data_IF_619426874707
#
_entry.id   IF_619426874707
#
_cell.length_a   1.000
_cell.length_b   1.000
_cell.length_c   1.000
_cell.angle_alpha   90.00
_cell.angle_beta   90.00
_cell.angle_gamma   90.00
#
_symmetry.space_group_name_H-M   'P 1'
#
loop_
_entity.id
_entity.type
_entity.pdbx_description
1 polymer ?
#
# COMPACT_ATOMS: atom_id res chain seq x y z
N UNK A 1 7.88 15.97 -2.96
CA UNK A 1 8.91 15.55 -2.75
C UNK A 1 9.01 14.31 -3.74
N UNK A 2 10.28 13.35 -4.01
CA UNK A 2 10.39 12.42 -4.78
C UNK A 2 10.63 10.85 -3.88
N UNK A 3 10.64 10.04 -4.70
CA UNK A 3 10.98 8.83 -4.58
C UNK A 3 12.47 8.56 -3.58
N UNK A 4 12.33 7.87 -2.43
CA UNK A 4 13.81 7.95 -1.67
C UNK A 4 13.93 6.27 -1.16
N UNK A 5 15.23 5.33 -1.54
CA UNK A 5 15.81 4.71 -0.60
C UNK A 5 15.74 4.27 0.83
N UNK A 6 14.64 3.41 1.38
CA UNK A 6 14.88 3.83 2.79
C UNK A 6 15.96 2.64 3.27
N UNK A 7 15.97 1.65 2.45
CA UNK A 7 17.08 0.54 2.86
C UNK A 7 17.07 -0.43 1.78
N UNK A 8 18.21 -1.00 1.24
CA UNK A 8 18.75 -1.40 0.21
C UNK A 8 18.20 -2.90 0.21
N UNK A 9 18.70 -3.49 1.83
CA UNK A 9 17.81 -4.84 1.81
C UNK A 9 19.33 -5.49 1.81
N UNK A 10 18.50 -6.57 2.16
CA UNK A 10 19.82 -8.17 2.23
C UNK A 10 19.14 -9.30 1.23
N UNK A 11 20.26 -10.09 0.71
CA UNK A 11 19.76 -11.35 0.11
C UNK A 11 19.43 -11.25 -1.44
N UNK A 12 19.45 -12.23 -2.20
CA UNK A 12 18.63 -12.63 -3.72
C UNK A 12 18.04 -13.62 -3.63
N UNK A 13 17.04 -13.79 -4.38
CA UNK A 13 15.86 -12.33 -4.30
C UNK A 13 15.51 -12.17 -3.12
N UNK A 14 15.40 -11.06 -2.93
CA UNK A 14 14.80 -10.26 -1.69
C UNK A 14 13.18 -9.27 -1.86
N UNK A 15 12.64 -9.18 -0.68
CA UNK A 15 11.26 -8.79 -1.10
C UNK A 15 11.40 -7.24 -1.01
N UNK A 16 10.47 -6.33 -2.16
CA UNK A 16 10.19 -5.37 -2.08
C UNK A 16 9.21 -4.45 -1.23
N UNK A 17 9.44 -3.30 -0.13
CA UNK A 17 8.47 -2.68 -0.14
C UNK A 17 8.52 -1.17 0.04
N UNK A 18 7.39 -1.11 -0.41
CA UNK A 18 7.13 0.61 -1.08
C UNK A 18 5.77 1.09 -0.64
N UNK A 19 6.21 1.97 -0.31
CA UNK A 19 5.24 2.76 0.96
C UNK A 19 5.01 4.48 0.37
N UNK A 20 3.71 4.66 0.73
CA UNK A 20 3.19 5.52 0.02
C UNK A 20 2.66 6.77 0.85
N UNK A 21 2.73 7.88 0.80
CA UNK A 21 2.58 9.15 1.67
C UNK A 21 3.30 9.14 3.11
N UNK A 22 4.77 8.69 3.14
CA UNK A 22 5.65 8.01 4.24
C UNK A 22 6.57 8.92 4.06
N UNK A 23 6.82 10.01 5.43
CA UNK A 23 7.89 10.93 5.52
C UNK A 23 9.38 10.73 5.89
N UNK A 24 10.43 10.94 5.46
CA UNK A 24 11.95 10.83 5.76
C UNK A 24 12.15 10.15 7.50
N UNK A 25 11.00 10.93 8.21
CA UNK A 25 11.14 11.32 9.37
C UNK A 25 10.81 9.77 9.99
N UNK A 26 9.93 8.75 9.03
CA UNK A 26 9.74 7.44 9.74
C UNK A 26 11.02 6.66 9.11
N UNK A 27 11.31 7.20 8.16
CA UNK A 27 12.66 5.97 7.59
C UNK A 27 13.19 5.16 8.77
N UNK A 28 13.80 5.34 9.69
CA UNK A 28 14.26 4.60 10.75
C UNK A 28 13.54 3.50 11.49
N UNK A 29 12.13 4.23 11.50
CA UNK A 29 11.20 3.14 11.96
C UNK A 29 10.32 2.04 11.28
N UNK A 30 10.70 2.35 9.95
CA UNK A 30 10.20 1.46 9.15
C UNK A 30 11.71 0.19 8.66
N UNK A 31 12.63 0.91 8.95
CA UNK A 31 14.23 0.23 9.05
C UNK A 31 13.87 -1.21 10.33
N UNK A 32 13.70 -0.58 11.42
CA UNK A 32 13.66 -1.64 12.72
C UNK A 32 12.43 -2.28 12.54
N UNK A 33 10.80 -1.89 11.88
CA UNK A 33 9.99 -3.02 11.47
C UNK A 33 10.19 -3.73 10.58
N UNK A 34 10.85 -3.45 9.67
CA UNK A 34 11.34 -4.64 8.57
C UNK A 34 12.75 -5.61 8.91
N UNK A 35 13.21 -4.70 9.57
CA UNK A 35 14.79 -5.93 9.50
C UNK A 35 15.17 -5.45 8.27
N UNK A 36 16.54 -6.40 8.40
CA UNK A 36 17.17 -5.88 7.21
C UNK A 36 17.35 -6.29 5.85
N UNK A 37 16.29 -7.50 5.82
CA UNK A 37 15.88 -8.18 4.72
C UNK A 37 15.46 -7.21 3.35
N UNK A 38 14.46 -6.75 3.55
CA UNK A 38 13.41 -6.34 1.90
C UNK A 38 14.43 -4.87 1.91
N UNK A 39 14.34 -4.60 0.67
CA UNK A 39 14.42 -3.44 -0.24
C UNK A 39 13.12 -2.55 0.22
N UNK A 40 13.60 -1.45 1.05
CA UNK A 40 12.39 -0.56 1.07
C UNK A 40 12.89 0.80 0.38
N UNK A 41 11.51 1.24 -0.95
CA UNK A 41 11.28 2.48 -1.07
C UNK A 41 10.03 3.03 -0.56
N UNK A 42 10.59 4.50 -0.42
CA UNK A 42 9.05 5.37 0.25
C UNK A 42 9.05 6.35 -0.68
N UNK A 43 7.63 7.09 -0.56
CA UNK A 43 7.45 8.35 -0.87
C UNK A 43 6.40 8.94 0.09
N UNK A 44 7.12 10.31 -0.14
CA UNK A 44 6.25 11.44 0.95
C UNK A 44 4.65 11.65 0.22
N UNK A 45 4.68 11.29 -1.20
CA UNK A 45 3.60 12.19 -1.89
C UNK A 45 2.15 10.95 -2.01
N UNK A 46 1.33 11.50 -2.14
CA UNK A 46 0.51 10.57 -2.75
C UNK A 46 0.16 10.01 -4.36
N UNK A 47 0.70 10.96 -5.29
CA UNK A 47 1.01 10.80 -6.49
C UNK A 47 2.57 10.50 -6.72
N UNK A 48 2.34 9.65 -7.74
CA UNK A 48 3.86 9.81 -8.47
C UNK A 48 4.31 8.38 -9.25
N UNK A 49 5.26 7.70 -9.89
CA UNK A 49 5.34 6.95 -10.65
C UNK A 49 5.29 5.77 -10.66
N UNK A 50 4.69 4.76 -12.01
CA UNK A 50 4.07 3.71 -12.05
C UNK A 50 4.89 2.56 -11.67
N UNK A 51 4.56 1.29 -11.67
CA UNK A 51 5.42 -0.11 -11.10
C UNK A 51 6.47 0.03 -11.76
N UNK A 52 6.53 -0.06 -13.16
CA UNK A 52 8.51 -0.09 -13.88
C UNK A 52 9.34 0.83 -13.32
N UNK A 53 8.58 2.13 -13.21
CA UNK A 53 9.65 3.51 -12.60
C UNK A 53 10.17 3.05 -10.92
N UNK A 54 9.18 2.20 -10.43
CA UNK A 54 9.43 2.21 -9.41
C UNK A 54 10.45 0.96 -8.87
N UNK A 55 10.16 -0.05 -9.98
CA UNK A 55 11.36 -1.14 -10.36
C UNK A 55 12.65 -0.56 -10.96
N UNK A 56 12.35 -0.18 -11.76
CA UNK A 56 13.54 0.78 -12.00
C UNK A 56 14.46 1.96 -11.23
N UNK A 57 13.77 2.45 -10.26
CA UNK A 57 14.64 3.67 -9.12
C UNK A 57 14.99 2.30 -8.00
N UNK A 58 14.49 1.54 -7.74
CA UNK A 58 14.79 0.23 -6.66
C UNK A 58 16.07 -0.85 -7.50
N UNK A 59 16.03 -0.88 -8.38
CA UNK A 59 17.44 -1.59 -9.29
C UNK A 59 18.65 -0.55 -9.49
N UNK A 60 18.43 0.50 -9.88
CA UNK A 60 19.44 1.64 -10.24
C UNK A 60 20.32 1.75 -8.58
N UNK A 61 19.50 2.11 -7.48
CA UNK A 61 19.49 2.88 -6.58
C UNK A 61 19.96 1.80 -5.46
N UNK A 62 19.28 0.68 -5.31
CA UNK A 62 19.88 -0.63 -4.30
C UNK A 62 20.39 -1.76 -5.25
N UNK A 63 20.27 -2.27 -6.53
CA UNK A 63 21.00 -3.09 -6.90
C UNK A 63 19.67 -4.53 -7.16
N UNK A 64 18.45 -3.94 -7.09
CA UNK A 64 17.36 -4.99 -6.99
C UNK A 64 17.24 -5.37 -8.19
N UNK A 65 17.92 -6.68 -8.41
CA UNK A 65 17.43 -7.14 -9.94
C UNK A 65 15.91 -8.42 -10.11
N UNK A 66 16.11 -9.20 -8.42
CA UNK A 66 14.51 -9.79 -8.35
C UNK A 66 13.99 -9.63 -6.64
N UNK A 67 12.74 -9.55 -7.06
CA UNK A 67 11.83 -8.91 -6.04
C UNK A 67 11.01 -10.92 -5.89
N UNK A 68 11.23 -11.11 -4.46
CA UNK A 68 10.22 -12.61 -3.92
C UNK A 68 9.59 -12.43 -3.50
N UNK A 69 9.03 -11.19 -2.82
CA UNK A 69 7.77 -10.41 -2.61
C UNK A 69 7.79 -8.60 -2.52
N UNK A 70 6.39 -8.62 -3.01
CA UNK A 70 6.14 -7.21 -2.83
C UNK A 70 5.38 -6.81 -1.88
N UNK A 71 5.33 -5.65 -1.04
CA UNK A 71 4.61 -5.29 -0.12
C UNK A 71 4.16 -3.73 -0.52
N UNK A 72 2.88 -3.24 -0.33
CA UNK A 72 2.20 -1.94 -0.70
C UNK A 72 1.62 -1.89 0.20
N UNK A 73 2.20 -0.21 0.75
CA UNK A 73 2.04 0.07 2.37
C UNK A 73 1.43 1.89 1.86
N UNK A 74 -0.26 2.02 1.80
CA UNK A 74 -0.41 3.48 1.72
C UNK A 74 -0.95 4.07 3.19
N UNK A 75 -0.55 5.31 3.51
CA UNK A 75 -1.20 6.04 4.28
C UNK A 75 -2.07 7.47 3.72
N UNK A 76 -3.44 7.35 4.50
CA UNK A 76 -4.43 8.30 3.89
C UNK A 76 -4.02 8.43 2.26
N UNK A 77 -4.24 9.21 1.65
CA UNK A 77 -4.05 9.33 0.38
C UNK A 77 -2.81 8.69 -0.19
N UNK A 78 -2.15 8.41 0.43
CA UNK A 78 -1.25 7.15 -0.36
C UNK A 78 -1.66 6.11 -0.80
N UNK A 79 -3.34 5.26 -0.15
CA UNK A 79 -4.12 4.35 -0.07
C UNK A 79 -4.20 4.33 -1.83
N UNK A 80 -4.72 5.81 -2.14
CA UNK A 80 -4.89 6.07 -3.66
C UNK A 80 -3.84 5.69 -4.53
N UNK A 81 -2.37 5.45 -4.25
CA UNK A 81 -1.08 4.73 -4.88
C UNK A 81 -1.35 3.61 -4.78
N UNK A 82 -1.81 2.60 -3.74
CA UNK A 82 -2.23 1.36 -3.83
C UNK A 82 -3.11 1.19 -4.57
N UNK A 83 -4.21 1.50 -4.53
CA UNK A 83 -5.27 1.36 -5.27
C UNK A 83 -5.08 1.43 -6.75
N UNK A 84 -4.12 2.81 -7.28
CA UNK A 84 -3.90 2.59 -8.75
C UNK A 84 -2.69 1.57 -8.98
N UNK A 85 -2.16 1.32 -8.48
CA UNK A 85 -1.38 0.55 -8.59
C UNK A 85 -1.78 -1.28 -8.78
N UNK A 86 -2.94 -1.49 -7.72
CA UNK A 86 -3.99 -2.62 -7.92
C UNK A 86 -4.59 -2.84 -9.42
N UNK A 87 -5.29 -1.59 -9.51
CA UNK A 87 -6.13 -1.44 -10.93
C UNK A 87 -4.69 -1.60 -11.76
N UNK A 88 -4.16 -0.72 -12.15
CA UNK A 88 -3.18 -1.26 -13.43
C UNK A 88 -2.59 -2.70 -13.24
N UNK A 89 -3.05 -3.57 -12.56
CA UNK A 89 -2.30 -4.93 -12.26
C UNK A 89 -1.76 -5.64 -11.67
N UNK A 90 -1.00 -4.81 -10.99
CA UNK A 90 -0.08 -4.88 -9.26
C UNK A 90 -0.76 -5.66 -8.58
N UNK A 91 0.09 -6.89 -8.59
CA UNK A 91 -0.50 -7.73 -7.35
C UNK A 91 0.55 -8.09 -6.19
N UNK A 92 0.31 -7.61 -5.78
CA UNK A 92 1.49 -7.65 -3.86
C UNK A 92 1.02 -9.08 -3.09
N UNK A 93 2.51 -9.21 -2.41
CA UNK A 93 1.56 -10.31 -1.42
C UNK A 93 1.43 -10.15 0.02
N UNK A 94 1.53 -8.47 0.49
CA UNK A 94 0.71 -7.75 1.16
C UNK A 94 0.58 -6.95 1.18
N UNK A 95 -0.07 -5.85 1.36
CA UNK A 95 -1.10 -5.01 2.13
C UNK A 95 -1.09 -4.28 2.99
N UNK A 96 -0.68 -2.93 3.79
CA UNK A 96 -1.05 -2.34 4.62
C UNK A 96 -2.02 -0.87 4.16
N UNK A 97 -2.96 -0.40 4.57
CA UNK A 97 -4.38 0.35 3.82
C UNK A 97 -4.48 1.19 5.02
N UNK A 98 -3.60 1.69 5.72
CA UNK A 98 -3.70 2.80 7.09
C UNK A 98 -4.68 3.95 6.54
N UNK A 99 -5.74 4.28 7.60
CA UNK A 99 -6.83 5.23 7.61
C UNK A 99 -6.87 6.25 6.08
N UNK A 100 -7.11 5.42 5.03
CA UNK A 100 -7.29 6.12 4.06
C UNK A 100 -8.50 5.99 2.87
N UNK A 101 -9.01 4.71 2.59
CA UNK A 101 -9.62 4.16 2.19
C UNK A 101 -10.36 4.83 0.83
N UNK A 102 -10.74 6.07 1.72
CA UNK A 102 -11.86 7.11 1.07
C UNK A 102 -11.81 6.88 -0.43
N UNK A 103 -13.52 6.83 -0.38
CA UNK A 103 -14.54 6.43 -2.43
C UNK A 103 -15.11 8.15 -2.34
N UNK A 104 -15.56 8.28 -3.31
CA UNK A 104 -16.22 9.53 -3.84
C UNK A 104 -17.91 9.92 -2.86
N UNK A 105 -18.68 10.80 -2.76
CA UNK A 105 -19.53 10.89 -2.94
C UNK A 105 -21.07 11.20 -3.74
N UNK A 106 -21.30 10.01 -3.53
CA UNK A 106 -21.82 8.95 -3.73
C UNK A 106 -20.62 8.00 -3.92
N UNK A 107 -20.05 6.32 -3.31
CA UNK A 107 -19.10 6.06 -3.45
C UNK A 107 -19.14 5.19 -5.06
N UNK A 108 -18.21 5.66 -6.04
CA UNK A 108 -18.16 4.70 -7.37
C UNK A 108 -17.71 3.06 -7.20
N UNK A 109 -18.79 1.97 -7.98
CA UNK A 109 -18.47 0.99 -7.48
C UNK A 109 -16.75 0.21 -7.83
N UNK A 110 -15.97 1.10 -8.78
CA UNK A 110 -14.80 0.56 -8.99
C UNK A 110 -13.76 0.92 -7.44
N UNK A 111 -13.92 1.88 -6.81
CA UNK A 111 -14.03 2.47 -5.84
C UNK A 111 -13.95 1.44 -4.81
N UNK A 112 -14.46 0.67 -4.52
CA UNK A 112 -14.85 -0.74 -3.75
C UNK A 112 -15.22 -2.07 -4.18
N UNK A 113 -14.89 -2.04 -5.50
CA UNK A 113 -14.69 -3.52 -6.05
C UNK A 113 -13.52 -3.53 -5.89
N UNK A 114 -12.18 -2.93 -6.25
CA UNK A 114 -11.00 -3.74 -5.84
C UNK A 114 -10.62 -4.12 -4.44
N UNK A 115 -11.35 -3.41 -3.93
CA UNK A 115 -11.28 -3.43 -1.81
C UNK A 115 -11.58 -5.10 -1.54
N UNK A 116 -13.01 -5.07 -2.22
CA UNK A 116 -13.82 -6.52 -2.33
C UNK A 116 -13.49 -7.49 -2.52
N UNK A 117 -12.28 -7.11 -3.81
CA UNK A 117 -11.85 -8.44 -4.19
C UNK A 117 -10.33 -9.00 -3.55
N UNK A 118 -9.52 -7.80 -3.14
CA UNK A 118 -8.95 -8.23 -2.39
C UNK A 118 -8.97 -8.41 -0.84
N UNK A 119 -10.24 -7.85 0.00
CA UNK A 119 -10.75 -8.43 0.81
C UNK A 119 -10.84 -10.08 0.51
N UNK A 120 -11.37 -10.42 -0.42
CA UNK A 120 -11.70 -11.81 -0.67
C UNK A 120 -10.28 -12.85 -1.29
N UNK A 121 -9.21 -11.82 -1.63
CA UNK A 121 -7.98 -12.63 -1.95
C UNK A 121 -7.43 -13.05 -0.34
N UNK A 122 -7.53 -12.07 0.60
CA UNK A 122 -7.04 -12.04 1.97
C UNK A 122 -7.95 -13.55 2.83
N UNK A 123 -9.16 -13.72 2.65
CA UNK A 123 -9.97 -14.42 2.89
C UNK A 123 -9.14 -15.78 2.60
N UNK A 124 -9.13 -16.14 1.39
CA UNK A 124 -8.66 -17.23 0.73
C UNK A 124 -7.24 -17.45 1.18
N UNK A 125 -6.46 -16.74 1.88
CA UNK A 125 -4.98 -16.60 2.06
C UNK A 125 -3.83 -16.40 0.57
N UNK A 126 -4.33 -15.62 0.01
CA UNK A 126 -3.29 -15.59 -1.23
C UNK A 126 -2.60 -14.47 -1.35
N UNK A 127 -3.54 -13.53 0.00
CA UNK A 127 -2.58 -12.35 0.00
C UNK A 127 -2.84 -11.64 1.46
N UNK A 128 -1.68 -11.04 1.74
CA UNK A 128 -2.28 -10.19 3.46
C UNK A 128 -2.74 -9.09 3.25
N UNK A 129 -3.65 -8.72 4.11
CA UNK A 129 -4.60 -7.56 3.65
C UNK A 129 -4.71 -7.11 5.21
N UNK A 130 -3.92 -6.07 5.99
CA UNK A 130 -3.82 -5.26 6.73
C UNK A 130 -4.69 -3.64 7.00
N UNK A 131 -5.88 -3.30 6.84
CA UNK A 131 -6.74 -2.44 7.19
C UNK A 131 -6.49 -1.52 8.18
N UNK A 132 -6.55 -0.51 8.40
CA UNK A 132 -6.74 0.55 9.50
C UNK A 132 -7.86 1.91 9.62
N UNK A 133 -8.93 2.22 10.78
CA UNK A 133 -9.72 2.83 10.38
C UNK A 133 -9.38 4.07 11.99
N UNK A 134 -9.54 5.41 11.44
CA UNK A 134 -10.24 6.10 12.99
C UNK A 134 -12.02 5.95 12.82
N UNK A 135 -12.47 6.24 13.55
CA UNK A 135 -13.72 6.90 13.53
C UNK A 135 -14.27 7.75 12.98
N UNK A 136 -13.25 8.98 12.52
CA UNK A 136 -13.74 10.26 11.72
C UNK A 136 -14.64 10.01 10.68
N UNK A 137 -15.75 10.57 10.59
CA UNK A 137 -17.03 10.62 9.50
C UNK A 137 -17.48 11.65 9.12
N UNK A 138 -17.07 12.64 9.45
CA UNK A 138 -17.01 14.43 9.35
C UNK A 138 -17.03 14.53 8.00
N UNK A 139 -16.28 13.74 7.06
CA UNK A 139 -15.96 13.84 5.36
C UNK A 139 -17.06 13.69 4.75
N UNK A 140 -18.12 13.09 5.53
CA UNK A 140 -19.58 12.48 4.73
C UNK A 140 -20.22 13.80 5.38
N UNK A 141 -20.52 14.62 5.83
CA UNK A 141 -21.19 15.46 6.27
C UNK A 141 -20.35 17.29 5.55
N UNK A 142 -19.62 17.34 4.58
CA UNK A 142 -18.80 18.45 4.15
C UNK A 142 -19.85 19.06 3.40
N UNK A 143 -20.07 19.94 2.80
CA UNK A 143 -20.41 20.62 1.80
C UNK A 143 -20.70 19.83 0.48
N UNK A 144 -22.21 20.00 -0.42
CA UNK A 144 -22.33 19.53 -1.50
C UNK A 144 -20.64 19.72 -2.62
N UNK A 145 -20.35 18.47 -3.41
CA UNK A 145 -19.21 18.59 -3.83
C UNK A 145 -17.89 18.57 -3.53
N UNK A 146 -17.79 18.57 -1.95
CA UNK A 146 -16.56 18.27 -0.77
C UNK A 146 -16.94 16.95 -0.24
N UNK A 147 -18.26 16.64 -0.08
CA UNK A 147 -18.05 15.55 0.55
C UNK A 147 -17.62 14.28 0.22
N UNK A 148 -17.12 12.69 0.58
CA UNK A 148 -16.21 11.37 0.47
C UNK A 148 -16.74 10.57 1.54
N UNK A 149 -16.99 9.60 1.09
CA UNK A 149 -16.91 8.11 1.81
C UNK A 149 -16.01 8.13 3.15
N UNK A 150 -16.07 7.77 4.30
CA UNK A 150 -14.99 7.87 5.26
C UNK A 150 -14.57 6.54 5.04
N UNK A 151 -13.00 6.46 5.68
CA UNK A 151 -12.17 4.99 5.72
C UNK A 151 -13.15 3.79 5.94
N UNK A 152 -13.53 4.33 7.48
CA UNK A 152 -14.71 2.71 8.01
C UNK A 152 -15.98 2.59 7.33
N UNK A 153 -16.85 3.80 6.43
CA UNK A 153 -17.70 3.50 5.77
C UNK A 153 -17.07 2.49 4.61
N UNK A 154 -16.18 3.18 3.81
CA UNK A 154 -15.49 2.37 2.35
C UNK A 154 -15.07 0.69 3.16
N UNK A 155 -14.28 0.88 4.64
CA UNK A 155 -14.41 -0.69 4.56
C UNK A 155 -15.69 -1.87 5.28
N UNK A 156 -16.40 -1.11 5.33
CA UNK A 156 -17.77 -1.94 5.96
C UNK A 156 -18.29 -2.50 4.10
N UNK A 157 -17.90 -2.13 3.41
CA UNK A 157 -18.71 -1.49 1.98
C UNK A 157 -17.73 -2.52 1.28
N UNK A 158 -16.31 -2.81 1.81
CA UNK A 158 -15.44 -3.69 1.09
C UNK A 158 -15.60 -5.01 1.75
N UNK A 159 -15.69 -4.97 3.41
CA UNK A 159 -15.64 -6.21 3.97
C UNK A 159 -16.71 -6.90 4.35
N UNK A 160 -17.80 -5.98 4.42
CA UNK A 160 -19.75 -6.48 4.87
C UNK A 160 -19.26 -6.68 6.44
N UNK A 161 -18.53 -6.47 7.06
CA UNK A 161 -18.23 -5.89 8.24
C UNK A 161 -18.99 -4.47 8.87
N UNK A 162 -19.64 -4.93 10.09
CA UNK A 162 -20.03 -3.93 10.59
C UNK A 162 -18.97 -2.56 11.00
N UNK A 163 -18.44 -3.33 11.63
CA UNK A 163 -16.66 -1.76 12.28
C UNK A 163 -17.40 -0.99 13.26
N UNK A 164 -18.32 -0.96 13.82
CA UNK A 164 -18.93 -0.21 14.91
C UNK A 164 -18.18 -0.10 16.37
N UNK A 165 -17.64 -0.87 16.53
CA UNK A 165 -17.08 -0.60 17.61
C UNK A 165 -15.65 -0.34 17.28
N UNK A 166 -14.73 0.29 18.40
CA UNK A 166 -13.07 0.88 17.64
C UNK A 166 -12.65 0.91 19.66
N UNK A 167 -11.63 0.90 19.39
CA UNK A 167 -10.47 0.92 20.61
C UNK A 167 -10.05 2.24 20.71
N UNK A 168 -8.79 2.54 21.83
CA UNK A 168 -7.81 3.29 22.19
C UNK A 168 -6.71 2.93 21.26
N UNK A 169 -5.65 3.63 21.10
CA UNK A 169 -4.36 3.65 20.04
C UNK A 169 -3.58 2.40 20.76
N UNK A 170 -3.55 2.58 21.58
CA UNK A 170 -2.56 1.00 22.27
C UNK A 170 -3.68 -0.18 22.31
N UNK A 171 -5.07 -0.22 22.16
CA UNK A 171 -6.32 -1.22 22.70
C UNK A 171 -7.07 -1.07 21.29
N UNK A 172 -6.58 -1.46 20.05
CA UNK A 172 -7.66 -0.95 19.12
C UNK A 172 -8.60 -2.58 19.58
N UNK A 173 -9.85 -2.39 18.53
CA UNK A 173 -10.56 -3.55 18.38
C UNK A 173 -10.30 -3.97 17.22
N UNK A 174 -10.00 -5.41 16.88
CA UNK A 174 -9.37 -6.33 15.95
C UNK A 174 -10.31 -7.17 15.30
N UNK A 175 -10.82 -7.13 13.70
CA UNK A 175 -11.63 -7.56 13.02
C UNK A 175 -10.68 -8.37 12.10
N UNK A 176 -11.03 -9.95 12.47
CA UNK A 176 -9.90 -10.66 11.43
C UNK A 176 -10.69 -11.72 11.06
N UNK A 177 -10.58 -12.46 9.43
CA UNK A 177 -10.65 -13.52 9.15
C UNK A 177 -9.90 -14.07 8.20
N UNK A 178 -8.72 -15.06 8.06
CA UNK A 178 -8.01 -15.19 7.42
C UNK A 178 -6.78 -14.69 7.30
N UNK A 179 -6.32 -14.33 6.24
CA UNK A 179 -5.02 -12.73 6.12
C UNK A 179 -5.59 -11.82 5.93
N UNK A 180 -7.08 -11.42 6.23
CA UNK A 180 -7.88 -10.12 6.33
C UNK A 180 -8.07 -9.79 8.10
N UNK A 181 -7.32 -8.20 8.04
CA UNK A 181 -7.50 -7.70 9.34
C UNK A 181 -7.46 -6.16 9.54
N UNK A 182 -8.53 -6.01 10.35
CA UNK A 182 -9.43 -4.43 10.29
C UNK A 182 -9.09 -4.30 11.81
N UNK A 183 -8.34 -3.17 11.88
CA UNK A 183 -7.84 -2.68 13.28
C UNK A 183 -8.69 -0.90 13.04
N UNK A 184 -9.75 -1.26 14.15
CA UNK A 184 -10.35 -0.09 14.26
C UNK A 184 -9.97 0.61 15.70
N UNK A 185 -9.49 2.14 15.43
CA UNK A 185 -9.39 2.45 16.14
C UNK A 185 -10.23 3.81 16.68
N UNK A 186 -10.48 4.32 17.81
CA UNK A 186 -11.65 5.38 18.51
C UNK A 186 -10.70 6.54 18.52
N UNK A 187 -11.97 7.47 17.65
CA UNK A 187 -10.73 8.94 17.40
C UNK A 187 -12.33 9.92 17.93
N UNK A 188 -12.28 11.23 17.84
CA UNK A 188 -13.69 12.58 17.94
C UNK A 188 -13.73 11.96 16.22
N UNK A 189 -14.51 13.01 16.06
CA UNK A 189 -15.44 12.90 14.63
C UNK A 189 -14.60 13.87 13.96
N UNK A 190 -13.89 14.73 14.43
CA UNK A 190 -12.69 15.56 13.60
C UNK A 190 -11.29 15.05 14.47
N UNK A 191 -10.59 14.53 13.79
CA UNK A 191 -9.24 13.91 14.63
C UNK A 191 -7.89 14.28 14.25
N UNK A 192 -7.50 15.33 13.85
CA UNK A 192 -6.11 15.37 13.20
C UNK A 192 -4.99 14.40 13.88
N UNK A 193 -4.53 14.68 14.79
CA UNK A 193 -3.92 13.78 16.20
C UNK A 193 -4.09 12.10 15.88
N UNK A 194 -5.76 11.59 16.05
CA UNK A 194 -5.58 10.04 15.64
C UNK A 194 -5.23 10.21 14.41
N UNK A 195 -5.12 10.65 13.31
CA UNK A 195 -5.32 10.28 11.88
C UNK A 195 -3.45 10.17 11.94
N UNK A 196 -2.84 10.95 12.26
CA UNK A 196 -1.60 11.35 12.49
C UNK A 196 -0.85 10.25 13.22
N UNK A 197 -1.63 9.49 14.33
CA UNK A 197 -1.29 8.52 15.22
C UNK A 197 -1.22 7.12 14.14
N UNK A 198 -1.97 6.95 13.24
CA UNK A 198 -2.11 5.95 12.09
C UNK A 198 -0.50 5.94 11.51
N UNK A 199 0.14 7.17 10.90
CA UNK A 199 1.38 7.19 10.59
C UNK A 199 2.22 6.87 11.19
N UNK A 200 2.69 7.81 12.50
CA UNK A 200 3.58 8.13 13.12
C UNK A 200 4.07 6.54 13.98
N UNK A 201 2.84 5.91 14.83
CA UNK A 201 2.63 4.67 15.26
C UNK A 201 2.46 3.45 14.63
N UNK A 202 1.05 3.78 14.29
CA UNK A 202 0.38 2.46 13.90
C UNK A 202 1.36 1.72 12.87
N UNK A 203 1.55 2.40 11.68
CA UNK A 203 2.08 1.57 10.43
C UNK A 203 3.46 0.97 10.73
N UNK A 204 4.43 1.79 11.54
CA UNK A 204 5.53 0.93 12.09
C UNK A 204 5.58 -0.42 12.74
N UNK A 205 4.48 -0.59 13.99
CA UNK A 205 3.79 -1.14 14.61
C UNK A 205 3.24 -2.45 13.99
N UNK A 206 2.02 -2.60 12.71
CA UNK A 206 1.64 -3.42 11.99
C UNK A 206 2.56 -4.10 10.42
N UNK A 207 3.12 -2.96 10.49
CA UNK A 207 4.97 -3.36 9.54
C UNK A 207 5.80 -4.69 10.06
N UNK A 208 6.11 -4.54 11.53
CA UNK A 208 6.63 -5.38 12.21
C UNK A 208 6.05 -6.31 12.89
N UNK A 209 4.76 -6.41 12.74
CA UNK A 209 3.58 -7.68 13.52
C UNK A 209 2.98 -8.37 12.40
N UNK A 210 2.88 -7.55 11.32
CA UNK A 210 2.24 -8.54 10.18
C UNK A 210 3.02 -8.53 9.07
N UNK A 211 3.87 -7.54 8.55
CA UNK A 211 3.77 -7.68 6.83
C UNK A 211 5.36 -8.32 7.22
N UNK A 212 6.41 -8.17 8.25
CA UNK A 212 7.40 -9.06 8.36
C UNK A 212 7.71 -10.33 8.26
N UNK A 213 6.50 -10.39 9.03
CA UNK A 213 6.73 -12.34 9.27
C UNK A 213 6.01 -12.83 7.81
N UNK A 214 5.13 -12.36 7.37
CA UNK A 214 4.63 -12.53 5.98
C UNK A 214 5.92 -12.29 5.01
N UNK A 215 6.40 -11.48 4.63
CA UNK A 215 7.61 -11.50 3.83
C UNK A 215 8.85 -12.65 4.26
N UNK A 216 9.10 -12.65 5.08
CA UNK A 216 9.99 -13.55 6.08
C UNK A 216 9.46 -15.20 5.13
N UNK A 217 8.25 -15.72 5.08
CA UNK A 217 7.88 -16.76 5.40
C UNK A 217 8.19 -17.09 3.62
N UNK A 218 9.27 -17.82 3.30
CA UNK A 218 9.31 -18.41 1.96
C UNK A 218 8.17 -19.51 1.64
N UNK A 219 7.12 -19.26 1.59
CA UNK A 219 6.28 -20.11 1.32
C UNK A 219 6.50 -20.13 -0.62
N UNK A 220 6.86 -21.29 -1.13
CA UNK A 220 7.06 -22.01 -2.16
C UNK A 220 5.11 -21.67 -2.79
N UNK A 221 5.08 -20.32 -3.04
CA UNK A 221 3.48 -20.50 -4.03
C UNK A 221 4.43 -20.29 -5.43
N UNK A 222 4.20 -20.94 -6.22
CA UNK A 222 4.48 -21.05 -7.55
C UNK A 222 3.91 -19.50 -7.86
N UNK A 223 4.52 -19.06 -8.72
CA UNK A 223 4.76 -17.52 -9.29
C UNK A 223 2.77 -17.86 -10.37
N UNK A 224 1.91 -16.98 -9.98
CA UNK A 224 1.55 -16.18 -10.87
C UNK A 224 1.47 -16.34 -12.24
N UNK A 225 1.68 -16.77 -13.37
CA UNK A 225 2.39 -16.43 -14.42
C UNK A 225 1.82 -14.86 -14.22
N UNK A 226 3.33 -13.61 -14.34
CA UNK A 226 3.28 -13.23 -14.72
C UNK A 226 2.80 -12.62 -16.51
N UNK A 227 2.31 -11.94 -17.43
CA UNK A 227 2.27 -12.24 -18.51
C UNK A 227 3.47 -11.67 -19.04
N UNK A 228 4.27 -12.34 -19.70
CA UNK A 228 5.16 -12.07 -20.26
C UNK A 228 6.22 -10.97 -20.51
N UNK A 229 7.13 -10.90 -19.09
CA UNK A 229 7.78 -9.49 -19.26
C UNK A 229 8.86 -9.33 -20.31
N UNK A 230 8.80 -8.97 -21.19
CA UNK A 230 10.02 -8.18 -22.13
C UNK A 230 11.29 -7.90 -20.64
N UNK A 231 12.40 -8.50 -20.86
CA UNK A 231 13.49 -7.97 -20.38
C UNK A 231 13.58 -6.00 -20.22
N UNK A 232 14.05 -5.99 -18.91
CA UNK A 232 13.69 -4.84 -18.49
C UNK A 232 14.71 -3.62 -19.40
N UNK A 233 16.11 -4.34 -19.60
CA UNK A 233 16.93 -3.66 -20.73
C UNK A 233 16.58 -3.60 -22.41
N UNK A 234 14.96 -3.51 -22.57
CA UNK A 234 14.93 -4.03 -23.92
C UNK A 234 13.91 -2.51 -23.85
N UNK A 235 13.22 -2.39 -22.96
CA UNK A 235 12.55 -1.41 -23.06
C UNK A 235 13.12 -0.18 -23.09
N UNK A 236 14.29 0.14 -22.89
CA UNK A 236 14.71 1.47 -23.32
C UNK A 236 15.24 1.89 -24.23
N UNK A 237 15.53 0.79 -25.36
CA UNK A 237 16.20 0.53 -26.82
C UNK A 237 14.83 1.11 -27.56
N UNK A 238 13.46 0.05 -27.23
CA UNK A 238 12.42 0.51 -28.36
C UNK A 238 12.03 1.69 -28.13
N UNK A 239 11.85 2.77 -26.31
CA UNK A 239 11.57 3.38 -26.40
C UNK A 239 11.88 4.81 -27.39
N UNK A 240 13.69 4.82 -27.63
CA UNK A 240 14.81 5.68 -28.67
C UNK A 240 14.95 5.65 -29.92
N UNK A 241 13.82 4.18 -30.56
CA UNK A 241 13.42 3.89 -31.81
C UNK A 241 12.26 4.43 -32.21
N UNK A 242 11.54 4.79 -31.45
CA UNK A 242 9.56 5.46 -32.00
C UNK A 242 9.79 6.63 -31.40
N UNK A 243 10.97 7.29 -30.85
CA UNK A 243 10.69 8.98 -30.55
C UNK A 243 11.24 9.96 -30.80
N UNK A 244 12.44 9.69 -31.70
CA UNK A 244 13.72 10.09 -32.56
C UNK A 244 12.76 10.45 -34.10
N UNK A 245 12.30 11.61 -34.27
CA UNK A 245 11.70 12.15 -35.36
C UNK A 245 13.08 11.99 -36.31
N UNK A 246 12.74 11.84 -37.39
CA UNK A 246 13.82 12.01 -38.64
C UNK A 246 14.20 13.10 -39.12
N UNK A 247 15.77 13.28 -38.35
CA UNK A 247 16.31 14.66 -39.10
C UNK A 247 16.14 15.15 -40.35
N UNK A 248 15.32 15.69 -40.46
CA UNK A 248 14.66 16.37 -41.97
C UNK A 248 16.53 17.32 -42.63
N UNK A 249 16.69 16.51 -43.95
CA UNK A 249 18.20 17.60 -44.34
C UNK A 249 17.38 18.09 -44.98
#
# INVERSE_FOLDING_TARGET
>A
MALRLVQVGEGHPRPLVLAFLVGVDLDPKLRAAFGPRPCIVADGVATGPMMGELLEFAHRRAGLREVSRLALIGYSAGCQRVRALYLAGVRASAYLLADGTHASWPAAEWQIAWLRELAGEARAGRALVVATHTMQVYTERLPEGKAFCSTVRVLRMATGWKLDRAGSLDRPIVTREGALWVYSYASADIDAPAHAAQLVRVVPELCARHLRPWLAHLVNVPPRPVAPSLPLGLLGILAKLLLDPPSRT
#
